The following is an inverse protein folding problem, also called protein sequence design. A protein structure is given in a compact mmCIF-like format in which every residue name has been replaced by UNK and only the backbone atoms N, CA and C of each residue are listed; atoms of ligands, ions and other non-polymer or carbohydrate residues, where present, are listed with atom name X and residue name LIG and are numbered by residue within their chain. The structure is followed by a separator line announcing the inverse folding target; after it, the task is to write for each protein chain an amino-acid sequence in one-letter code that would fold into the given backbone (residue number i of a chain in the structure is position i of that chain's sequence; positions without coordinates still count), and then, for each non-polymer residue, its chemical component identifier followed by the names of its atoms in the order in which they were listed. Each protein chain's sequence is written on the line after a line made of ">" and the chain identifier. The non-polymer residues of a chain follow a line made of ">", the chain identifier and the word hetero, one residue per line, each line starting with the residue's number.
data_IF_107898608008
#
_entry.id   IF_107898608008
#
_cell.length_a   1.000
_cell.length_b   1.000
_cell.length_c   1.000
_cell.angle_alpha   90.00
_cell.angle_beta   90.00
_cell.angle_gamma   90.00
#
_symmetry.space_group_name_H-M   'P 1'
#
loop_
_entity.id
_entity.type
_entity.pdbx_description
1 polymer ?
#
# COMPACT_ATOMS: atom_id res chain seq x y z
N UNK A 1 -3.27 -28.01 10.91
CA UNK A 1 -1.55 -27.13 11.12
C UNK A 1 -2.12 -26.21 10.26
N UNK A 2 -1.81 -25.25 10.87
CA UNK A 2 -2.22 -23.40 10.09
C UNK A 2 -0.78 -23.33 9.31
N UNK A 3 -1.08 -23.26 8.21
CA UNK A 3 -0.30 -23.16 7.01
C UNK A 3 0.37 -22.09 7.28
N UNK A 4 -0.61 -20.66 7.67
CA UNK A 4 -0.03 -18.78 7.64
C UNK A 4 -0.32 -18.51 9.26
N UNK A 5 0.07 -17.55 9.49
CA UNK A 5 -0.02 -17.13 10.72
C UNK A 5 -1.34 -15.85 10.73
N UNK A 6 -2.35 -16.01 11.34
CA UNK A 6 -3.49 -14.99 11.55
C UNK A 6 -3.22 -13.92 12.45
N UNK A 7 -3.77 -12.86 11.75
CA UNK A 7 -3.72 -11.41 12.11
C UNK A 7 -4.57 -10.80 13.82
N UNK A 8 -4.20 -10.80 14.65
CA UNK A 8 -4.83 -10.21 15.79
C UNK A 8 -4.38 -8.97 16.08
N UNK A 9 -5.55 -8.46 16.74
CA UNK A 9 -5.43 -6.95 17.19
C UNK A 9 -6.07 -7.27 18.92
N UNK A 10 -5.43 -6.32 19.48
CA UNK A 10 -5.95 -5.91 21.67
C UNK A 10 -6.38 -4.92 21.23
N UNK A 11 -7.51 -4.44 22.03
CA UNK A 11 -7.43 -3.50 22.67
C UNK A 11 -6.86 -2.43 23.36
N UNK A 12 -6.01 -3.05 24.38
CA UNK A 12 -4.62 -3.12 25.24
C UNK A 12 -3.98 -3.80 25.15
N UNK A 13 -2.57 -3.41 26.12
CA UNK A 13 -1.70 -4.62 26.18
C UNK A 13 -2.14 -6.27 27.08
N UNK A 14 -3.19 -6.04 27.72
CA UNK A 14 -3.70 -6.71 29.20
C UNK A 14 -5.32 -7.29 28.19
N UNK A 15 -5.48 -6.73 27.08
CA UNK A 15 -6.91 -7.30 26.59
C UNK A 15 -6.75 -8.66 26.39
N UNK A 16 -7.76 -9.65 26.01
CA UNK A 16 -7.87 -10.72 25.08
C UNK A 16 -7.39 -9.98 23.36
N UNK A 17 -6.80 -11.03 22.86
CA UNK A 17 -6.59 -10.93 21.55
C UNK A 17 -7.69 -11.13 20.22
N UNK A 18 -8.07 -9.98 19.91
CA UNK A 18 -9.34 -10.53 18.59
C UNK A 18 -8.53 -10.67 17.34
N UNK A 19 -9.42 -12.21 16.56
CA UNK A 19 -8.81 -12.50 15.06
C UNK A 19 -9.44 -11.19 14.21
N UNK A 20 -8.69 -10.56 13.22
CA UNK A 20 -8.83 -9.53 12.58
C UNK A 20 -8.83 -10.19 11.24
N UNK A 21 -7.74 -10.77 10.86
CA UNK A 21 -7.79 -11.88 9.94
C UNK A 21 -7.02 -13.07 9.65
N UNK A 22 -7.61 -14.25 8.78
CA UNK A 22 -7.02 -15.64 8.75
C UNK A 22 -6.60 -15.85 7.86
N UNK A 23 -5.90 -15.81 7.26
CA UNK A 23 -5.25 -15.95 5.93
C UNK A 23 -5.32 -17.79 5.16
N UNK A 24 -5.71 -17.97 6.18
CA UNK A 24 -6.00 -19.77 5.90
C UNK A 24 -7.42 -19.99 5.71
N UNK A 25 -8.34 -18.75 6.03
CA UNK A 25 -10.32 -18.63 5.97
C UNK A 25 -9.90 -18.13 4.27
N UNK A 26 -9.32 -17.43 3.93
CA UNK A 26 -9.33 -16.72 2.18
C UNK A 26 -8.80 -17.75 1.28
N UNK A 27 -8.05 -18.45 2.00
CA UNK A 27 -6.95 -19.73 0.72
C UNK A 27 -6.70 -21.05 1.68
N UNK A 28 -7.83 -22.16 1.83
CA UNK A 28 -7.87 -22.85 2.67
C UNK A 28 -6.80 -23.64 1.73
N UNK A 29 -6.89 -23.82 0.28
CA UNK A 29 -6.05 -24.70 -0.65
C UNK A 29 -4.25 -24.20 -0.47
N UNK A 30 -3.95 -22.69 0.20
CA UNK A 30 -2.47 -22.14 0.22
C UNK A 30 -2.39 -21.48 -0.64
N UNK A 31 -2.78 -21.02 -1.66
CA UNK A 31 -2.62 -20.43 -3.53
C UNK A 31 -2.54 -18.95 -3.23
N UNK A 32 -2.96 -18.22 -2.01
CA UNK A 32 -2.80 -17.42 -1.84
C UNK A 32 -2.17 -17.15 -0.27
N UNK A 33 -1.15 -16.39 -0.06
CA UNK A 33 -0.11 -15.60 0.62
C UNK A 33 -0.38 -14.08 1.20
N UNK A 34 -0.75 -14.10 2.60
CA UNK A 34 -0.62 -12.69 3.43
C UNK A 34 0.80 -12.11 3.77
N UNK A 35 0.88 -11.32 2.29
CA UNK A 35 2.57 -10.45 2.11
C UNK A 35 2.55 -9.24 3.19
N UNK A 36 1.64 -8.48 3.05
CA UNK A 36 1.48 -7.14 4.62
C UNK A 36 0.31 -7.39 4.77
N UNK A 37 0.44 -6.28 5.19
CA UNK A 37 -0.62 -5.28 6.33
C UNK A 37 -0.17 -4.07 7.02
N UNK A 38 -1.33 -3.53 6.87
CA UNK A 38 -1.29 -1.81 7.41
C UNK A 38 -2.66 -1.37 8.13
N UNK A 39 -2.95 -1.23 9.24
CA UNK A 39 -3.95 -0.46 10.15
C UNK A 39 -3.81 1.08 9.64
N UNK A 40 -6.06 1.42 9.59
CA UNK A 40 -5.65 2.77 9.20
C UNK A 40 -5.19 3.47 10.84
N UNK A 41 -4.65 4.63 10.71
CA UNK A 41 -4.70 5.31 11.85
C UNK A 41 -5.84 5.16 13.67
N UNK A 42 -7.16 5.14 12.74
CA UNK A 42 -8.10 5.21 13.58
C UNK A 42 -8.76 3.95 14.27
N UNK A 43 -7.10 3.09 13.55
CA UNK A 43 -7.76 1.33 13.74
C UNK A 43 -9.27 0.73 13.60
N UNK A 44 -10.01 1.22 12.67
CA UNK A 44 -11.24 1.19 12.24
C UNK A 44 -10.91 -0.16 10.71
N UNK A 45 -10.15 0.04 10.21
CA UNK A 45 -9.99 -0.78 8.62
C UNK A 45 -8.25 -1.14 8.95
N UNK A 46 -8.13 -2.76 7.63
CA UNK A 46 -6.98 -2.81 7.97
C UNK A 46 -6.79 -2.91 6.30
N UNK A 47 -5.64 -2.76 5.46
CA UNK A 47 -5.54 -3.02 4.35
C UNK A 47 -4.43 -4.11 4.22
N UNK A 48 -4.73 -5.12 3.46
CA UNK A 48 -3.70 -5.82 3.35
C UNK A 48 -3.40 -7.02 1.47
N UNK A 49 -2.44 -7.05 2.19
CA UNK A 49 -2.12 -7.67 0.22
C UNK A 49 -1.46 -8.84 0.45
N UNK A 50 -2.16 -9.51 -0.86
CA UNK A 50 -2.70 -10.78 -0.96
C UNK A 50 -1.70 -10.81 -1.90
N UNK A 51 -0.84 -12.22 -2.22
CA UNK A 51 0.08 -12.52 -3.42
C UNK A 51 -0.30 -14.24 -3.73
N UNK A 52 -0.52 -14.47 -5.45
CA UNK A 52 -0.68 -15.70 -5.23
C UNK A 52 0.26 -16.41 -5.71
N UNK A 53 0.46 -17.76 -5.48
CA UNK A 53 1.57 -18.39 -5.76
C UNK A 53 3.10 -18.28 -5.57
N UNK A 54 3.19 -17.62 -4.04
CA UNK A 54 4.40 -16.85 -4.38
C UNK A 54 4.66 -15.97 -4.78
N UNK A 55 4.19 -15.31 -5.98
CA UNK A 55 4.45 -13.99 -7.23
C UNK A 55 4.82 -12.81 -5.85
N UNK A 56 5.73 -12.19 -6.81
CA UNK A 56 5.72 -10.79 -6.30
C UNK A 56 4.98 -9.81 -5.92
N UNK A 57 3.59 -9.81 -7.17
CA UNK A 57 2.57 -8.94 -7.06
C UNK A 57 1.67 -9.47 -6.06
N UNK A 58 1.14 -7.52 -5.97
CA UNK A 58 -0.19 -8.40 -4.50
C UNK A 58 -0.95 -7.12 -5.26
N UNK A 59 -2.02 -8.01 -4.78
CA UNK A 59 -3.75 -7.20 -4.90
C UNK A 59 -3.81 -7.12 -2.98
N UNK A 60 -4.36 -5.97 -3.17
CA UNK A 60 -4.74 -5.08 -1.59
C UNK A 60 -6.03 -4.95 -1.59
N UNK A 61 -6.36 -5.45 -0.24
CA UNK A 61 -7.60 -5.12 0.31
C UNK A 61 -8.04 -4.86 1.17
N UNK A 62 -8.99 -4.10 1.39
CA UNK A 62 -9.86 -3.04 2.48
C UNK A 62 -10.29 -4.22 3.70
N UNK A 63 -10.33 -4.09 4.72
CA UNK A 63 -11.51 -4.98 5.76
C UNK A 63 -11.66 -3.87 6.77
N UNK A 64 -13.25 -4.08 7.11
CA UNK A 64 -13.78 -3.32 8.48
C UNK A 64 -13.36 -4.39 9.19
N UNK A 65 -12.45 -3.98 10.43
CA UNK A 65 -11.87 -4.72 11.71
C UNK A 65 -13.26 -5.19 12.16
N UNK A 66 -14.13 -4.33 12.25
CA UNK A 66 -15.17 -4.30 13.15
C UNK A 66 -16.47 -5.37 13.14
N UNK A 67 -16.23 -5.58 11.63
CA UNK A 67 -17.78 -6.19 10.99
C UNK A 67 -16.85 -7.41 10.65
N UNK A 68 -15.61 -7.59 10.39
CA UNK A 68 -14.92 -8.31 9.94
C UNK A 68 -15.19 -8.98 8.32
N UNK A 69 -15.44 -7.88 7.86
CA UNK A 69 -15.59 -7.52 6.42
C UNK A 69 -14.85 -6.85 5.44
N UNK A 70 -14.73 -7.68 4.21
CA UNK A 70 -13.66 -6.85 2.94
C UNK A 70 -14.97 -5.52 2.21
N UNK A 71 -14.80 -4.62 2.03
CA UNK A 71 -15.06 -3.42 1.88
C UNK A 71 -15.29 -3.40 0.11
N UNK A 72 -14.38 -4.59 -0.78
CA UNK A 72 -14.81 -4.70 -1.87
C UNK A 72 -13.86 -3.72 -2.90
N UNK A 73 -12.90 -3.05 -1.71
CA UNK A 73 -11.61 -2.93 -2.84
C UNK A 73 -10.35 -3.83 -3.12
N UNK A 74 -10.37 -3.68 -4.55
CA UNK A 74 -9.61 -4.49 -5.18
C UNK A 74 -8.16 -3.63 -5.71
N UNK A 75 -6.88 -3.30 -5.29
CA UNK A 75 -5.75 -2.22 -5.47
C UNK A 75 -4.71 -3.50 -5.93
N UNK A 76 -4.58 -3.46 -7.45
CA UNK A 76 -4.10 -4.38 -8.17
C UNK A 76 -2.55 -4.05 -8.38
N UNK A 77 -1.55 -4.36 -8.96
CA UNK A 77 -0.61 -4.67 -9.69
C UNK A 77 0.57 -3.70 -8.52
N UNK A 78 0.13 -3.96 -7.26
CA UNK A 78 1.52 -3.38 -6.07
C UNK A 78 2.60 -4.85 -6.50
N UNK A 79 3.83 -4.09 -6.62
CA UNK A 79 5.16 -4.55 -5.99
C UNK A 79 6.54 -3.57 -5.88
N UNK A 80 7.22 -3.85 -4.85
CA UNK A 80 8.41 -3.38 -3.88
C UNK A 80 7.56 -2.22 -3.38
N UNK A 81 6.40 -1.92 -2.65
CA UNK A 81 5.04 -0.85 -2.65
C UNK A 81 5.07 -1.53 -0.93
N UNK A 82 4.94 -0.66 -0.13
CA UNK A 82 4.45 -0.38 0.87
C UNK A 82 2.67 0.23 0.77
N UNK A 83 2.10 0.33 2.06
CA UNK A 83 0.96 0.74 1.88
C UNK A 83 1.12 1.87 3.13
N UNK A 84 0.19 3.04 2.61
CA UNK A 84 0.98 4.24 3.70
C UNK A 84 -0.63 4.98 4.05
N UNK A 85 -1.00 4.66 4.62
CA UNK A 85 -2.53 5.58 5.18
C UNK A 85 -2.15 7.06 5.30
N UNK A 86 -3.01 7.71 5.03
CA UNK A 86 -3.90 9.06 5.38
C UNK A 86 -3.99 9.31 6.81
N UNK A 87 -3.59 9.75 7.24
CA UNK A 87 -4.08 10.52 8.68
C UNK A 87 -5.52 10.69 9.21
N UNK A 88 -6.11 10.64 8.14
CA UNK A 88 -7.75 10.74 8.18
C UNK A 88 -8.52 9.64 8.41
N UNK A 89 -7.52 8.51 7.74
CA UNK A 89 -8.42 7.14 7.57
C UNK A 89 -8.80 7.28 6.00
N UNK A 90 -9.10 7.78 5.06
CA UNK A 90 -9.95 7.96 4.33
C UNK A 90 -9.49 7.19 3.50
N UNK A 91 -7.62 7.23 2.70
CA UNK A 91 -7.40 6.39 2.00
C UNK A 91 -5.63 6.03 2.14
N UNK A 92 -5.23 6.26 1.48
CA UNK A 92 -3.35 5.15 1.48
C UNK A 92 -3.07 5.43 0.14
N UNK A 93 -2.02 5.79 0.35
CA UNK A 93 -0.74 5.81 -0.32
C UNK A 93 -0.21 4.33 -0.89
N UNK A 94 -0.41 4.30 -1.95
CA UNK A 94 0.59 2.94 -2.73
C UNK A 94 1.45 2.95 -3.92
N UNK A 95 2.84 2.05 -4.60
CA UNK A 95 3.05 2.64 -5.43
C UNK A 95 2.63 1.03 -6.31
N UNK A 96 2.40 1.11 -7.82
CA UNK A 96 2.67 0.01 -8.67
C UNK A 96 3.12 0.24 -9.97
N UNK A 97 3.26 -0.58 -10.61
CA UNK A 97 3.45 -1.18 -12.16
C UNK A 97 2.43 -0.35 -13.03
N UNK A 98 2.23 -0.12 -14.13
CA UNK A 98 1.23 -0.91 -14.98
C UNK A 98 0.93 -2.14 -15.34
N UNK A 99 -0.56 -2.18 -15.36
CA UNK A 99 -1.15 -3.20 -15.99
C UNK A 99 -0.30 -3.71 -17.31
N UNK A 100 0.09 -4.91 -16.99
CA UNK A 100 0.66 -5.74 -18.33
C UNK A 100 -0.38 -6.26 -18.87
N UNK A 101 -0.30 -6.84 -20.08
CA UNK A 101 -1.08 -7.56 -21.22
C UNK A 101 -1.45 -8.52 -20.45
N UNK A 102 -2.26 -9.23 -19.95
CA UNK A 102 -2.69 -10.78 -20.17
C UNK A 102 -1.83 -11.77 -20.51
N UNK A 103 -1.44 -11.55 -21.68
CA UNK A 103 -0.48 -12.74 -21.93
C UNK A 103 0.91 -12.13 -21.24
N UNK A 104 1.55 -11.96 -20.79
CA UNK A 104 2.65 -11.22 -20.21
C UNK A 104 2.83 -10.92 -18.83
N UNK A 105 2.26 -11.19 -18.49
CA UNK A 105 2.16 -10.83 -16.95
C UNK A 105 3.13 -11.39 -16.05
N UNK A 106 3.83 -13.24 -16.37
CA UNK A 106 4.72 -13.19 -15.93
C UNK A 106 6.25 -12.53 -16.71
N UNK A 107 6.01 -12.20 -17.73
CA UNK A 107 7.14 -11.48 -18.09
C UNK A 107 7.08 -9.73 -18.55
N UNK A 108 6.38 -9.09 -17.67
CA UNK A 108 6.17 -7.92 -17.32
C UNK A 108 7.54 -7.43 -17.10
N UNK A 109 8.54 -6.40 -17.74
CA UNK A 109 9.04 -5.64 -17.47
C UNK A 109 8.70 -4.67 -16.74
N UNK A 110 9.71 -4.51 -15.45
CA UNK A 110 9.19 -3.85 -14.26
C UNK A 110 9.78 -2.03 -14.54
N UNK A 111 8.96 -1.55 -14.71
CA UNK A 111 8.99 -0.13 -15.74
C UNK A 111 8.03 0.93 -15.43
N UNK A 112 7.77 1.96 -14.97
CA UNK A 112 7.03 3.24 -14.95
C UNK A 112 6.48 2.60 -13.49
N UNK A 113 7.41 2.21 -12.57
CA UNK A 113 6.62 2.28 -10.91
C UNK A 113 6.16 4.01 -10.69
N UNK A 114 5.02 3.97 -10.13
CA UNK A 114 4.66 5.31 -9.71
C UNK A 114 3.94 5.22 -8.56
N UNK A 115 3.62 6.21 -7.68
CA UNK A 115 2.83 6.26 -6.46
C UNK A 115 1.48 6.50 -7.41
N UNK A 116 0.46 6.19 -6.24
CA UNK A 116 -1.15 6.39 -6.38
C UNK A 116 -1.81 6.43 -5.27
N UNK A 117 -3.22 7.05 -4.85
CA UNK A 117 -3.20 7.62 -3.81
C UNK A 117 -4.97 6.53 -4.30
N UNK A 118 -5.35 5.79 -3.36
CA UNK A 118 -6.43 4.90 -3.60
C UNK A 118 -7.53 5.68 -2.26
N UNK A 119 -8.54 6.10 -2.65
CA UNK A 119 -9.65 6.44 -1.83
C UNK A 119 -10.15 5.06 -1.66
N UNK A 120 -10.03 5.16 0.04
CA UNK A 120 -11.50 3.27 0.31
C UNK A 120 -12.83 3.20 -0.17
N UNK A 121 -13.24 2.59 -0.61
CA UNK A 121 -14.62 2.10 -1.08
C UNK A 121 -14.66 2.66 -2.66
N UNK A 122 -13.51 3.29 -3.16
CA UNK A 122 -13.96 3.45 -4.83
C UNK A 122 -12.99 2.48 -5.78
N UNK A 123 -13.44 2.27 -6.93
CA UNK A 123 -13.06 1.24 -7.82
C UNK A 123 -11.20 1.86 -8.00
N UNK A 124 -10.36 1.36 -8.22
CA UNK A 124 -8.93 1.30 -8.63
C UNK A 124 -8.81 2.42 -9.51
N UNK A 125 -9.46 1.86 -10.77
CA UNK A 125 -10.06 3.15 -12.10
C UNK A 125 -9.99 4.44 -11.71
N UNK A 126 -10.24 5.26 -10.26
CA UNK A 126 -10.33 6.64 -9.91
C UNK A 126 -9.16 7.09 -9.32
N UNK A 127 -8.26 6.26 -8.46
CA UNK A 127 -7.14 6.15 -7.84
C UNK A 127 -6.03 7.78 -8.61
N UNK A 128 -5.84 8.51 -7.53
CA UNK A 128 -5.08 9.80 -8.33
C UNK A 128 -3.58 8.94 -8.48
N UNK A 129 -3.03 9.25 -9.72
CA UNK A 129 -1.62 9.29 -10.01
C UNK A 129 -0.71 10.84 -8.98
N UNK A 130 -0.09 10.12 -8.27
CA UNK A 130 0.17 11.26 -7.23
C UNK A 130 1.76 11.50 -7.86
N UNK A 131 2.52 10.24 -8.44
CA UNK A 131 4.07 10.67 -8.74
C UNK A 131 4.44 10.14 -9.93
N UNK A 132 4.70 10.06 -10.83
CA UNK A 132 5.60 9.34 -11.50
C UNK A 132 7.24 9.88 -12.46
N UNK A 133 8.08 9.11 -12.97
CA UNK A 133 9.28 9.52 -13.24
C UNK A 133 9.15 9.06 -14.81
N UNK A 134 8.66 9.52 -16.00
CA UNK A 134 8.73 8.95 -17.29
C UNK A 134 10.43 8.87 -17.70
N UNK A 135 10.88 9.77 -16.87
CA UNK A 135 12.54 9.76 -17.76
C UNK A 135 13.46 8.92 -16.69
N UNK A 136 12.85 8.37 -15.74
CA UNK A 136 13.85 7.24 -14.71
C UNK A 136 12.45 6.39 -14.93
N UNK A 137 12.11 5.42 -15.89
CA UNK A 137 11.12 4.24 -15.41
C UNK A 137 11.15 2.95 -14.91
N UNK A 138 12.55 2.55 -14.73
CA UNK A 138 13.62 1.75 -14.46
C UNK A 138 13.73 2.05 -12.40
N UNK A 139 13.28 3.15 -12.30
CA UNK A 139 13.12 3.75 -10.61
C UNK A 139 12.14 2.81 -10.14
N UNK A 140 12.45 2.68 -8.77
CA UNK A 140 11.07 1.99 -7.81
C UNK A 140 10.99 3.59 -7.14
N UNK A 141 9.98 3.91 -6.58
CA UNK A 141 9.28 4.83 -6.43
C UNK A 141 7.92 4.56 -4.97
N UNK A 142 8.60 4.95 -3.66
CA UNK A 142 7.74 4.58 -2.56
C UNK A 142 7.62 6.16 -1.60
N UNK A 143 6.01 6.01 -1.47
CA UNK A 143 5.64 6.86 -0.43
C UNK A 143 5.40 6.40 0.83
N UNK A 144 5.27 7.33 1.97
CA UNK A 144 5.79 6.90 3.16
C UNK A 144 4.98 8.48 3.65
N UNK A 145 3.76 8.42 4.47
CA UNK A 145 3.65 9.22 5.37
C UNK A 145 3.92 9.79 6.82
N UNK A 146 3.99 10.78 6.78
CA UNK A 146 4.73 11.01 8.23
C UNK A 146 3.38 10.72 9.04
N UNK A 147 4.33 10.69 10.96
CA UNK A 147 3.49 10.06 11.55
C UNK A 147 2.56 10.73 12.41
N UNK A 148 2.48 12.34 12.02
CA UNK A 148 1.50 13.26 12.14
C UNK A 148 0.22 13.73 11.02
N UNK A 149 0.49 12.67 10.41
CA UNK A 149 -0.05 12.72 9.02
C UNK A 149 0.43 14.27 7.79
N UNK A 150 1.10 15.18 8.11
CA UNK A 150 1.61 16.34 7.74
C UNK A 150 2.45 16.29 6.32
N UNK A 151 3.14 15.18 6.41
CA UNK A 151 4.31 14.97 5.13
C UNK A 151 4.19 13.97 4.48
N UNK A 152 3.96 13.81 3.32
CA UNK A 152 4.63 12.80 2.12
C UNK A 152 6.00 12.64 2.00
N UNK A 153 6.43 11.44 2.06
CA UNK A 153 8.27 11.09 1.97
C UNK A 153 7.88 10.39 0.77
N UNK A 154 8.71 11.22 -0.63
CA UNK A 154 8.89 10.36 -1.49
C UNK A 154 10.19 9.76 -1.66
N UNK A 155 10.25 8.23 -1.92
CA UNK A 155 11.80 7.77 -1.79
C UNK A 155 11.83 7.39 -3.26
N UNK A 156 13.25 7.05 -4.31
CA UNK A 156 13.25 6.66 -4.94
C UNK A 156 14.93 6.37 -5.09
N UNK A 157 15.15 4.67 -5.92
CA UNK A 157 16.16 4.00 -5.83
C UNK A 157 15.75 2.90 -7.36
N UNK A 158 17.24 2.88 -7.50
CA UNK A 158 17.51 2.12 -8.63
C UNK A 158 18.27 0.79 -8.59
N UNK A 159 17.51 -0.27 -8.20
CA UNK A 159 17.76 -1.96 -8.02
C UNK A 159 18.62 -1.81 -6.78
N UNK A 160 19.92 -2.16 -6.43
CA UNK A 160 20.58 -2.46 -5.23
C UNK A 160 21.57 -1.05 -5.05
N UNK A 161 21.42 0.14 -6.06
CA UNK A 161 22.71 0.97 -5.90
C UNK A 161 22.05 1.88 -4.55
N UNK A 162 22.93 2.48 -3.84
CA UNK A 162 22.75 3.12 -2.88
C UNK A 162 22.86 4.38 -2.88
N UNK A 163 22.21 4.73 -3.87
CA UNK A 163 21.72 6.30 -4.34
C UNK A 163 20.73 6.27 -4.53
N UNK A 164 20.09 7.03 -3.68
CA UNK A 164 18.59 7.45 -3.11
C UNK A 164 18.31 8.76 -3.25
N UNK A 165 16.86 9.08 -4.12
CA UNK A 165 16.53 10.44 -3.98
C UNK A 165 15.29 10.56 -3.55
N UNK A 166 15.10 11.64 -2.46
CA UNK A 166 14.29 11.92 -1.65
C UNK A 166 13.27 13.74 -1.91
N UNK A 167 12.22 13.31 -1.77
CA UNK A 167 11.35 14.17 -2.36
C UNK A 167 10.21 14.06 -1.02
N UNK A 168 10.03 15.34 -1.00
CA UNK A 168 8.47 15.67 -0.24
C UNK A 168 7.49 16.50 -0.46
N UNK A 169 6.12 16.07 0.22
CA UNK A 169 5.30 17.21 -0.14
C UNK A 169 4.26 17.47 0.98
N UNK A 170 4.20 18.48 1.18
CA UNK A 170 3.35 19.20 2.57
C UNK A 170 1.88 19.13 2.35
N UNK A 171 1.48 17.80 2.89
CA UNK A 171 0.06 17.22 2.76
C UNK A 171 -0.88 18.78 3.85
N UNK A 172 -0.45 19.40 4.63
CA UNK A 172 -0.98 20.35 5.31
C UNK A 172 -1.77 19.38 7.09
N UNK A 173 -3.09 20.12 6.92
CA UNK A 173 -3.32 18.82 8.53
C UNK A 173 -3.79 17.88 8.31
N UNK A 174 -3.22 16.64 9.08
CA UNK A 174 -3.38 15.55 8.89
C UNK A 174 -5.19 14.52 9.30
N UNK A 175 -5.70 16.08 9.63
CA UNK A 175 -7.45 15.42 9.35
C UNK A 175 -8.17 16.02 8.14
N UNK A 176 -7.30 16.60 7.44
CA UNK A 176 -7.91 16.70 6.04
C UNK A 176 -6.77 16.86 4.82
N UNK A 177 -5.87 15.97 4.47
CA UNK A 177 -4.87 16.24 4.00
C UNK A 177 -5.04 16.41 2.64
N UNK A 178 -4.39 17.07 2.07
CA UNK A 178 -4.32 17.93 0.62
C UNK A 178 -3.71 15.97 0.06
N UNK A 179 -4.16 15.42 -0.49
CA UNK A 179 -3.77 14.41 -0.37
C UNK A 179 -2.78 14.12 -2.33
N UNK A 180 -3.08 15.21 -2.99
CA UNK A 180 -2.43 15.79 -4.42
C UNK A 180 -1.69 17.04 -4.43
N UNK A 181 -0.80 17.21 -3.50
CA UNK A 181 -0.46 18.45 -2.46
C UNK A 181 0.92 18.08 -3.83
N UNK A 182 1.98 19.23 -3.96
CA UNK A 182 3.01 19.25 -5.05
C UNK A 182 4.33 18.68 -4.61
N UNK A 183 4.73 18.00 -4.74
CA UNK A 183 5.69 16.64 -4.27
C UNK A 183 7.51 17.61 -5.08
N UNK A 184 8.12 17.83 -4.31
CA UNK A 184 9.49 18.84 -4.25
C UNK A 184 10.55 18.35 -4.01
N UNK A 185 11.77 18.47 -4.50
CA UNK A 185 12.82 17.65 -3.99
C UNK A 185 13.07 18.26 -2.23
N UNK A 186 13.76 16.74 -1.87
CA UNK A 186 14.07 17.78 -0.43
C UNK A 186 15.73 18.27 -0.36
N UNK A 187 15.50 19.74 -0.03
CA UNK A 187 16.87 20.15 -0.46
C UNK A 187 17.97 19.51 0.97
N UNK A 188 19.08 19.21 0.25
CA UNK A 188 20.11 18.91 1.04
C UNK A 188 20.92 20.49 1.21
N UNK A 189 20.89 20.38 2.19
CA UNK A 189 21.70 22.04 2.91
C UNK A 189 23.02 22.12 2.81
#
# INVERSE_FOLDING_TARGET
>A
LQRQAPVYMRASVSAAPTLVIDPNEISPDGSLSLGQWMPSPDARLLAYGLAEGGADWRTVRVRDIAAGKDLGDDVNWMRFSDISWTKDSKGFYYSRYPEPPKSKVLEAALSGHAIYYHRVGTPQSQDLLIYERKDLPDWIINGAVSEDGRYLFVQMFQGAENRNRIYIADLGRGDAPKVDAPIRPLEEK
#
